data_IF_306280678060
#
_entry.id   IF_306280678060
#
_cell.length_a   1.000
_cell.length_b   1.000
_cell.length_c   1.000
_cell.angle_alpha   90.00
_cell.angle_beta   90.00
_cell.angle_gamma   90.00
#
_symmetry.space_group_name_H-M   'P 1'
#
loop_
_entity.id
_entity.type
_entity.pdbx_description
1 polymer ?
#
# COMPACT_ATOMS: atom_id res chain seq x y z
N UNK A 1 -32.68 20.22 15.52
CA UNK A 1 -31.76 18.86 15.27
C UNK A 1 -30.16 18.90 16.22
N UNK A 2 -29.83 17.80 15.84
CA UNK A 2 -28.33 17.36 16.91
C UNK A 2 -27.24 17.41 15.22
N UNK A 3 -27.87 16.76 14.12
CA UNK A 3 -27.08 16.87 12.90
C UNK A 3 -27.52 18.41 11.99
N UNK A 4 -26.58 19.21 11.92
CA UNK A 4 -26.90 20.24 11.05
C UNK A 4 -25.86 20.55 9.71
N UNK A 5 -24.92 19.84 9.32
CA UNK A 5 -24.03 18.88 7.96
C UNK A 5 -24.20 17.76 7.55
N UNK A 6 -24.45 17.70 6.26
CA UNK A 6 -25.25 17.02 5.42
C UNK A 6 -24.10 16.49 4.33
N UNK A 7 -23.96 15.27 3.90
CA UNK A 7 -23.87 14.99 1.81
C UNK A 7 -24.55 15.07 0.94
N UNK A 8 -24.75 15.28 0.09
CA UNK A 8 -25.69 15.30 -1.20
C UNK A 8 -26.00 13.64 -1.34
N UNK A 9 -27.30 13.97 -0.91
CA UNK A 9 -28.37 12.78 -1.41
C UNK A 9 -28.78 12.28 0.20
N UNK A 10 -27.95 12.26 1.15
CA UNK A 10 -28.55 12.17 2.87
C UNK A 10 -29.79 12.05 2.72
N UNK A 11 -30.44 11.58 4.14
CA UNK A 11 -31.50 11.97 4.07
C UNK A 11 -31.55 12.86 5.95
N UNK A 12 -32.52 13.42 5.48
CA UNK A 12 -32.60 14.60 6.97
C UNK A 12 -33.26 14.02 7.99
N UNK A 13 -31.93 14.00 9.49
CA UNK A 13 -32.25 14.09 10.82
C UNK A 13 -32.60 14.75 11.33
N UNK A 14 -33.95 14.26 11.84
CA UNK A 14 -35.00 14.95 12.84
C UNK A 14 -34.47 14.70 14.53
N UNK A 15 -33.19 14.07 14.19
CA UNK A 15 -33.43 13.71 15.91
C UNK A 15 -33.00 15.17 17.12
N UNK A 16 -33.62 14.89 18.17
CA UNK A 16 -33.41 16.30 18.67
C UNK A 16 -33.95 17.57 18.60
N UNK A 17 -34.93 17.33 17.11
CA UNK A 17 -35.94 18.63 16.81
C UNK A 17 -37.06 18.70 17.67
N UNK A 18 -37.06 20.19 18.12
CA UNK A 18 -38.55 20.84 18.72
C UNK A 18 -39.10 21.73 18.25
N UNK A 19 -40.38 22.11 18.12
CA UNK A 19 -40.76 22.99 17.81
C UNK A 19 -41.77 23.83 19.21
N UNK A 20 -41.77 24.94 19.22
CA UNK A 20 -42.67 25.45 20.11
C UNK A 20 -43.36 26.24 19.24
N UNK A 21 -44.94 25.55 19.62
CA UNK A 21 -46.11 26.82 19.35
C UNK A 21 -46.41 27.47 20.46
N UNK A 22 -47.02 28.68 19.97
CA UNK A 22 -47.24 29.81 20.74
C UNK A 22 -49.21 30.02 20.29
N UNK A 23 -50.32 29.37 20.85
CA UNK A 23 -51.57 29.93 20.52
C UNK A 23 -52.17 31.36 20.78
N UNK A 24 -52.90 31.78 20.24
CA UNK A 24 -53.78 32.71 20.17
C UNK A 24 -54.29 33.28 21.64
N UNK A 25 -54.47 32.50 22.72
CA UNK A 25 -54.89 32.92 24.23
C UNK A 25 -53.89 32.52 25.10
N UNK A 26 -52.39 33.11 24.66
CA UNK A 26 -51.07 32.91 25.08
C UNK A 26 -50.39 31.86 25.72
N UNK A 27 -50.53 30.96 25.52
CA UNK A 27 -50.44 29.15 25.44
C UNK A 27 -49.08 29.05 24.97
N UNK A 28 -48.08 28.25 25.43
CA UNK A 28 -47.27 27.41 24.56
C UNK A 28 -47.01 26.05 24.32
N UNK A 29 -47.08 25.14 23.51
CA UNK A 29 -46.92 23.79 23.45
C UNK A 29 -45.38 23.43 23.02
N UNK A 30 -44.86 22.86 23.47
CA UNK A 30 -43.59 21.91 22.45
C UNK A 30 -43.65 20.47 21.77
N UNK A 31 -43.71 20.77 20.78
CA UNK A 31 -43.40 19.07 19.88
C UNK A 31 -42.38 18.57 19.62
N UNK A 32 -42.17 17.28 20.05
CA UNK A 32 -40.77 16.47 19.72
C UNK A 32 -41.26 15.66 18.71
N UNK A 33 -42.90 15.54 18.23
CA UNK A 33 -43.27 14.48 17.08
C UNK A 33 -44.33 14.94 16.54
N UNK A 34 -45.02 14.70 14.83
CA UNK A 34 -46.10 14.75 14.63
C UNK A 34 -45.73 16.27 14.03
N UNK A 35 -44.65 16.42 13.53
CA UNK A 35 -44.60 17.32 12.08
C UNK A 35 -43.99 16.83 11.14
N UNK A 36 -44.49 17.82 9.75
CA UNK A 36 -43.46 17.33 8.53
C UNK A 36 -42.31 18.11 8.55
N UNK A 37 -41.12 17.62 7.81
CA UNK A 37 -40.14 18.52 7.94
C UNK A 37 -40.23 18.08 5.86
N UNK A 38 -39.45 19.46 5.27
CA UNK A 38 -39.04 19.20 3.70
C UNK A 38 -37.94 20.12 3.42
N UNK A 39 -36.80 19.09 3.35
CA UNK A 39 -35.74 19.62 3.03
C UNK A 39 -35.09 19.46 1.12
N UNK A 40 -34.38 19.45 0.35
CA UNK A 40 -33.84 19.36 -0.69
C UNK A 40 -32.35 19.08 -0.07
N UNK A 41 -31.50 18.21 -0.08
CA UNK A 41 -30.20 17.81 0.20
C UNK A 41 -29.44 16.91 -0.81
N UNK A 42 -29.89 17.27 -2.10
CA UNK A 42 -29.34 17.19 -3.03
C UNK A 42 -28.31 17.71 -3.67
N UNK A 43 -28.03 18.67 -3.39
CA UNK A 43 -27.01 19.91 -4.03
C UNK A 43 -26.44 20.84 -2.90
N UNK A 44 -24.79 20.50 -2.77
CA UNK A 44 -24.31 20.89 -1.93
C UNK A 44 -24.49 23.06 -1.71
N UNK A 45 -24.44 23.15 -0.17
CA UNK A 45 -24.69 24.73 -0.23
C UNK A 45 -25.85 24.48 1.09
N UNK A 46 -25.99 25.87 1.50
CA UNK A 46 -27.09 25.86 2.70
C UNK A 46 -28.74 25.64 2.34
N UNK A 47 -29.06 24.55 2.82
CA UNK A 47 -30.49 24.32 2.37
C UNK A 47 -31.76 24.36 3.34
N UNK A 48 -32.05 25.07 3.08
CA UNK A 48 -33.20 25.45 3.94
C UNK A 48 -34.44 24.19 4.46
N UNK A 49 -34.11 23.87 5.45
CA UNK A 49 -35.48 23.26 6.27
C UNK A 49 -36.71 23.72 6.53
N UNK A 50 -38.19 23.30 6.10
CA UNK A 50 -39.08 24.01 6.36
C UNK A 50 -39.86 22.55 7.30
N UNK A 51 -40.40 23.06 8.31
CA UNK A 51 -40.82 22.41 9.85
C UNK A 51 -42.45 22.82 9.22
N UNK A 52 -43.45 21.76 9.83
CA UNK A 52 -44.74 22.36 9.79
C UNK A 52 -45.46 21.73 11.16
N UNK A 53 -46.02 22.01 11.89
CA UNK A 53 -47.02 21.63 12.85
C UNK A 53 -48.14 22.39 12.88
N UNK A 54 -49.14 21.95 12.91
CA UNK A 54 -50.62 22.42 13.01
C UNK A 54 -51.00 23.15 11.69
N UNK A 55 -50.70 23.09 10.96
CA UNK A 55 -50.74 24.31 9.52
C UNK A 55 -49.49 25.42 9.80
N UNK A 56 -48.90 25.57 10.32
CA UNK A 56 -48.03 26.51 10.91
C UNK A 56 -46.53 26.47 10.41
N UNK A 57 -46.09 26.89 10.06
CA UNK A 57 -44.35 26.41 9.10
C UNK A 57 -43.47 27.40 9.81
N UNK A 58 -41.94 27.32 9.84
CA UNK A 58 -41.20 27.45 10.57
C UNK A 58 -39.84 26.79 9.98
N UNK A 59 -38.97 27.59 9.60
CA UNK A 59 -37.85 26.76 8.65
C UNK A 59 -36.39 27.20 9.46
N UNK A 60 -35.44 26.62 9.39
CA UNK A 60 -33.52 26.65 9.60
C UNK A 60 -33.31 26.06 8.87
N UNK A 61 -32.19 26.58 9.33
CA UNK A 61 -30.83 26.39 7.89
C UNK A 61 -29.96 25.46 8.51
N UNK A 62 -29.79 24.19 7.43
CA UNK A 62 -28.48 23.48 7.31
C UNK A 62 -27.19 23.06 6.06
N UNK A 63 -26.42 22.66 6.11
CA UNK A 63 -25.25 22.57 5.49
C UNK A 63 -25.04 21.38 4.94
N UNK A 64 -25.02 21.65 3.05
CA UNK A 64 -24.70 20.33 2.71
C UNK A 64 -23.64 20.45 1.62
N UNK A 65 -22.23 19.47 2.35
CA UNK A 65 -20.96 19.84 1.75
C UNK A 65 -20.70 18.20 1.09
N UNK A 66 -20.03 18.38 0.17
CA UNK A 66 -18.91 16.65 -0.66
C UNK A 66 -18.29 16.81 0.70
N UNK A 67 -19.07 15.01 0.57
CA UNK A 67 -18.00 14.06 1.40
C UNK A 67 -16.55 14.25 0.83
N UNK A 68 -15.55 14.86 1.42
CA UNK A 68 -14.17 14.70 0.61
C UNK A 68 -13.41 14.23 2.01
N UNK A 69 -12.22 12.83 1.65
CA UNK A 69 -10.65 13.23 2.79
C UNK A 69 -10.61 13.56 2.99
N UNK A 70 -10.17 14.05 4.36
CA UNK A 70 -9.69 14.68 5.23
C UNK A 70 -8.85 14.57 5.38
N UNK A 71 -8.30 13.25 6.25
CA UNK A 71 -6.72 12.68 6.17
C UNK A 71 -7.01 10.77 6.12
N UNK A 72 -6.11 10.54 6.10
CA UNK A 72 -5.64 9.08 5.90
C UNK A 72 -5.00 8.41 7.25
N UNK A 73 -5.36 7.21 7.65
CA UNK A 73 -4.26 6.85 8.85
C UNK A 73 -3.99 5.44 8.07
N UNK A 74 -2.73 4.92 8.32
CA UNK A 74 -2.54 3.45 8.49
C UNK A 74 -3.02 2.84 9.39
N UNK A 75 -3.58 1.53 8.87
CA UNK A 75 -4.09 0.99 9.33
C UNK A 75 -3.09 -0.44 9.99
N UNK A 76 -3.12 -0.83 8.64
CA UNK A 76 -2.40 -2.07 8.36
C UNK A 76 -1.05 -1.95 7.41
N UNK A 77 -0.04 -2.29 8.10
CA UNK A 77 1.42 -2.12 6.49
C UNK A 77 1.21 -3.71 5.93
N UNK A 78 1.68 -3.41 4.41
CA UNK A 78 1.23 -5.04 3.65
C UNK A 78 2.67 -5.85 3.84
N UNK A 79 1.97 -6.78 4.01
CA UNK A 79 2.34 -8.51 4.38
C UNK A 79 3.88 -7.83 3.63
N UNK A 80 4.15 -7.23 2.91
CA UNK A 80 5.43 -7.33 2.56
C UNK A 80 6.61 -5.99 3.15
N UNK A 81 7.35 -6.10 3.76
CA UNK A 81 8.10 -4.36 4.20
C UNK A 81 9.64 -4.65 3.57
N UNK A 82 10.03 -5.79 3.18
CA UNK A 82 11.52 -5.96 2.59
C UNK A 82 11.54 -6.45 1.28
N UNK A 83 12.84 -5.33 0.53
CA UNK A 83 12.65 -5.68 -0.76
C UNK A 83 14.08 -5.87 -1.19
N UNK A 84 14.29 -6.31 -2.51
CA UNK A 84 15.80 -6.32 -3.23
C UNK A 84 15.56 -5.23 -4.34
N UNK A 85 16.91 -4.37 -4.44
CA UNK A 85 17.12 -3.66 -5.51
C UNK A 85 16.46 -3.99 -6.77
N UNK A 86 15.45 -3.61 -7.22
CA UNK A 86 14.63 -3.40 -8.46
C UNK A 86 13.42 -4.24 -8.76
N UNK A 87 13.02 -4.94 -7.11
CA UNK A 87 11.76 -5.32 -6.83
C UNK A 87 10.48 -4.63 -7.53
N UNK A 88 9.65 -4.67 -7.42
CA UNK A 88 8.26 -4.13 -7.69
C UNK A 88 7.71 -4.07 -6.14
N UNK A 89 6.96 -3.40 -5.92
CA UNK A 89 6.37 -2.85 -4.80
C UNK A 89 5.49 -3.07 -4.31
N UNK A 90 4.65 -3.78 -3.21
CA UNK A 90 3.43 -4.54 -3.45
C UNK A 90 2.95 -5.28 -1.85
N UNK A 91 1.58 -3.67 -2.04
CA UNK A 91 1.04 -3.79 -1.14
C UNK A 91 -0.16 -4.29 -0.69
N UNK A 92 -0.25 -5.87 -0.85
CA UNK A 92 -0.85 -6.41 -0.66
C UNK A 92 -1.04 -6.81 1.17
N UNK A 93 -2.11 -6.73 1.75
CA UNK A 93 -2.58 -7.22 3.01
C UNK A 93 -2.82 -5.40 3.61
N UNK A 94 -2.71 -4.54 2.98
CA UNK A 94 -2.49 -3.01 3.77
C UNK A 94 -3.66 -2.94 3.59
N UNK A 95 -3.84 -2.04 4.96
CA UNK A 95 -5.38 -1.28 5.04
C UNK A 95 -5.22 -0.20 5.49
N UNK A 96 -5.84 0.87 4.97
CA UNK A 96 -6.09 2.50 5.08
C UNK A 96 -7.65 2.66 6.18
N UNK A 97 -7.36 4.05 6.82
CA UNK A 97 -8.44 4.20 7.43
C UNK A 97 -8.61 5.71 6.70
N UNK A 98 -9.89 6.04 5.82
CA UNK A 98 -10.09 7.57 5.32
C UNK A 98 -10.92 8.01 6.41
N UNK A 99 -10.41 8.98 6.81
CA UNK A 99 -11.41 9.95 7.88
C UNK A 99 -12.17 11.14 7.03
N UNK A 100 -13.47 11.30 7.12
CA UNK A 100 -13.74 12.54 6.19
C UNK A 100 -14.19 13.75 7.19
N UNK A 101 -14.43 14.61 5.95
CA UNK A 101 -14.96 15.90 6.60
C UNK A 101 -16.31 15.96 6.83
N UNK A 102 -16.88 14.71 6.75
CA UNK A 102 -18.51 14.68 7.93
C UNK A 102 -18.24 14.10 9.21
N UNK A 103 -17.12 13.96 9.41
CA UNK A 103 -16.32 12.86 10.43
C UNK A 103 -17.03 11.51 10.62
N UNK A 104 -16.84 10.59 9.86
CA UNK A 104 -17.21 9.54 9.45
C UNK A 104 -16.22 8.88 8.65
N UNK A 105 -15.84 7.63 8.95
CA UNK A 105 -14.66 7.16 8.49
C UNK A 105 -14.93 5.80 7.85
N UNK A 106 -14.13 5.33 7.10
CA UNK A 106 -14.21 3.88 6.25
C UNK A 106 -12.44 3.21 5.76
N UNK A 107 -12.53 2.17 6.55
CA UNK A 107 -11.73 1.31 6.31
C UNK A 107 -11.45 1.02 4.74
N UNK A 108 -10.54 1.29 3.89
CA UNK A 108 -9.88 1.61 2.52
C UNK A 108 -8.86 -0.05 2.55
N UNK A 109 -8.88 -0.96 1.48
CA UNK A 109 -8.52 -2.09 1.12
C UNK A 109 -8.01 -2.26 0.10
N UNK A 110 -8.37 -1.04 -0.91
CA UNK A 110 -8.17 -0.54 -2.79
C UNK A 110 -8.64 0.34 -3.01
N UNK A 111 -7.96 0.69 -3.91
CA UNK A 111 -8.14 2.16 -5.12
C UNK A 111 -7.38 3.43 -4.45
N UNK A 112 -6.11 3.25 -4.08
CA UNK A 112 -4.96 4.23 -3.62
C UNK A 112 -3.96 3.84 -4.84
N UNK A 113 -3.28 4.77 -4.98
CA UNK A 113 -2.06 4.85 -5.45
C UNK A 113 -0.67 4.64 -4.58
N UNK A 114 0.54 3.69 -4.99
CA UNK A 114 1.16 3.83 -3.92
C UNK A 114 2.78 3.68 -4.89
N UNK A 115 3.66 4.53 -4.49
CA UNK A 115 4.70 5.08 -5.13
C UNK A 115 6.39 4.62 -3.93
N UNK A 116 7.34 4.13 -4.59
CA UNK A 116 8.42 3.96 -3.58
C UNK A 116 9.41 4.14 -4.62
N UNK A 117 10.92 4.47 -4.20
CA UNK A 117 12.11 4.56 -5.24
C UNK A 117 12.89 2.62 -4.20
N UNK A 118 12.58 1.37 -4.88
CA UNK A 118 13.17 0.67 -4.95
C UNK A 118 14.14 0.44 -5.38
N UNK A 119 14.92 1.22 -6.12
CA UNK A 119 16.88 1.34 -7.30
C UNK A 119 17.47 1.51 -6.51
N UNK A 120 17.51 1.39 -4.92
CA UNK A 120 18.46 1.81 -4.07
C UNK A 120 18.81 0.64 -2.73
N UNK A 121 19.76 0.44 -2.10
CA UNK A 121 19.64 -0.11 -0.68
C UNK A 121 19.47 1.05 0.43
N UNK A 122 19.07 0.51 1.09
CA UNK A 122 18.77 1.51 2.35
C UNK A 122 17.12 1.87 2.95
N UNK A 123 17.01 2.11 3.77
CA UNK A 123 15.67 2.97 3.87
C UNK A 123 14.70 3.60 2.79
N UNK A 124 13.78 3.27 2.25
CA UNK A 124 13.39 3.85 1.73
C UNK A 124 11.58 4.24 2.06
N UNK A 125 10.99 5.24 1.58
CA UNK A 125 9.80 6.04 2.31
C UNK A 125 8.44 5.66 0.79
N UNK A 126 7.32 4.33 1.50
CA UNK A 126 6.43 4.28 0.55
C UNK A 126 5.59 5.71 1.04
N UNK A 127 5.01 6.23 -0.64
CA UNK A 127 3.73 7.10 -0.28
C UNK A 127 2.97 6.47 -1.19
N UNK A 128 1.57 6.84 -0.26
CA UNK A 128 0.53 6.41 -0.62
C UNK A 128 -0.98 7.75 -0.90
N UNK A 129 -1.36 7.43 -2.24
CA UNK A 129 -2.12 8.61 -1.95
C UNK A 129 -3.72 7.90 -1.66
N UNK A 130 -4.43 8.41 -1.68
CA UNK A 130 -6.21 8.40 -1.91
C UNK A 130 -7.06 9.55 -1.49
N UNK A 131 -8.09 9.77 -2.41
CA UNK A 131 -9.08 10.97 -2.28
C UNK A 131 -8.16 12.42 -2.27
N UNK A 132 -7.25 12.44 -3.05
CA UNK A 132 -5.96 13.66 -3.16
C UNK A 132 -5.50 13.42 -1.25
N UNK A 133 -5.25 12.66 -0.42
CA UNK A 133 -4.11 12.53 0.70
C UNK A 133 -3.35 11.59 0.44
N UNK A 134 -2.39 11.86 1.78
CA UNK A 134 -1.13 11.22 1.67
C UNK A 134 -1.10 10.37 2.95
N UNK A 135 -0.27 9.37 3.17
CA UNK A 135 -0.05 8.83 4.00
C UNK A 135 1.46 7.65 3.65
N UNK A 136 2.22 7.87 4.55
CA UNK A 136 3.57 7.19 4.56
C UNK A 136 3.88 6.42 5.20
N UNK A 137 5.17 5.41 5.07
CA UNK A 137 5.71 4.18 5.74
C UNK A 137 7.06 3.47 5.28
N UNK A 138 8.31 3.05 6.03
CA UNK A 138 9.47 3.18 5.60
C UNK A 138 9.23 1.18 5.02
N UNK A 139 10.13 1.38 4.10
CA UNK A 139 10.41 -0.42 3.74
C UNK A 139 11.78 -0.20 3.58
N UNK A 140 12.21 -1.56 4.23
CA UNK A 140 14.18 -1.69 3.97
C UNK A 140 14.44 -2.08 2.55
N UNK A 141 15.20 -1.76 1.91
CA UNK A 141 15.80 -2.50 0.94
C UNK A 141 17.31 -2.68 0.26
N UNK A 142 17.47 -4.13 0.27
CA UNK A 142 18.25 -4.57 0.36
C UNK A 142 19.16 -4.52 -0.84
N UNK A 143 20.58 -4.53 -0.88
CA UNK A 143 21.43 -5.20 -2.09
C UNK A 143 21.49 -6.43 -3.18
N UNK A 144 21.27 -6.55 -4.18
CA UNK A 144 21.17 -7.58 -4.66
C UNK A 144 22.31 -8.43 -4.64
N UNK A 145 22.61 -9.50 -3.87
CA UNK A 145 23.75 -10.31 -3.71
C UNK A 145 24.22 -10.40 -5.29
N UNK A 146 25.03 -10.02 -6.03
CA UNK A 146 26.00 -10.90 -6.92
C UNK A 146 26.83 -11.81 -6.17
N UNK A 147 26.32 -13.14 -6.94
CA UNK A 147 27.13 -14.59 -6.86
C UNK A 147 27.73 -14.45 -7.99
N UNK A 148 29.30 -13.30 -7.07
CA UNK A 148 30.90 -13.89 -7.37
C UNK A 148 31.04 -15.16 -7.93
N UNK A 149 30.95 -15.65 -9.03
CA UNK A 149 31.40 -17.14 -9.29
C UNK A 149 32.35 -17.16 -9.61
N UNK A 150 33.24 -17.56 -8.88
CA UNK A 150 34.92 -17.46 -8.90
C UNK A 150 35.25 -18.44 -10.10
N UNK A 151 35.90 -17.72 -11.60
CA UNK A 151 36.14 -19.29 -12.06
C UNK A 151 37.07 -20.05 -12.24
N UNK A 152 37.00 -20.92 -12.33
CA UNK A 152 37.95 -22.32 -11.90
C UNK A 152 39.03 -21.93 -13.20
N UNK A 153 39.76 -21.66 -12.44
CA UNK A 153 41.14 -21.93 -13.94
C UNK A 153 42.15 -22.93 -13.38
N UNK A 154 42.82 -23.41 -14.64
CA UNK A 154 44.31 -24.57 -14.24
C UNK A 154 45.27 -23.66 -13.54
N UNK A 155 45.45 -24.25 -12.63
CA UNK A 155 46.84 -23.59 -11.85
C UNK A 155 48.37 -24.91 -11.81
N UNK A 156 47.60 -25.98 -12.29
CA UNK A 156 49.22 -26.48 -12.00
C UNK A 156 49.06 -28.02 -13.18
N UNK A 157 49.97 -28.52 -13.61
CA UNK A 157 49.64 -29.84 -14.19
C UNK A 157 50.78 -30.50 -13.71
N UNK A 158 50.40 -31.96 -13.20
CA UNK A 158 51.90 -32.68 -12.70
C UNK A 158 51.81 -34.38 -13.44
N UNK A 159 52.59 -34.85 -13.59
CA UNK A 159 52.87 -36.19 -14.20
C UNK A 159 52.47 -37.56 -13.07
N UNK A 160 51.05 -38.04 -12.93
CA UNK A 160 50.96 -38.67 -11.96
C UNK A 160 51.07 -40.38 -12.08
N UNK A 161 51.64 -40.23 -13.35
CA UNK A 161 52.10 -41.80 -13.87
C UNK A 161 52.58 -41.80 -15.24
N UNK A 162 53.83 -42.47 -15.34
CA UNK A 162 54.53 -41.78 -16.55
C UNK A 162 54.35 -42.78 -17.62
N UNK A 163 54.71 -42.39 -18.87
CA UNK A 163 54.04 -43.68 -20.00
C UNK A 163 54.82 -45.27 -19.70
N UNK A 164 54.02 -46.06 -20.34
CA UNK A 164 55.07 -47.41 -20.06
C UNK A 164 55.99 -47.40 -20.52
N UNK A 165 56.20 -46.82 -22.24
CA UNK A 165 57.33 -47.19 -22.94
C UNK A 165 58.70 -45.52 -22.60
N UNK A 166 59.46 -45.71 -21.95
CA UNK A 166 60.61 -44.61 -21.23
C UNK A 166 61.95 -44.74 -21.98
N UNK A 167 61.77 -45.55 -22.73
CA UNK A 167 62.95 -45.83 -23.60
C UNK A 167 62.94 -46.12 -24.89
N UNK A 168 63.88 -45.22 -25.63
CA UNK A 168 63.51 -45.06 -27.09
C UNK A 168 64.90 -44.77 -27.56
N UNK A 169 64.88 -45.27 -28.95
CA UNK A 169 66.10 -45.04 -29.67
C UNK A 169 65.86 -44.08 -30.99
N UNK A 170 67.21 -43.33 -31.62
CA UNK A 170 66.38 -41.83 -32.40
C UNK A 170 66.20 -42.73 -33.45
N UNK A 171 65.02 -41.99 -33.85
CA UNK A 171 63.98 -42.05 -35.06
C UNK A 171 62.10 -43.02 -34.65
N UNK A 172 62.63 -43.30 -33.15
CA UNK A 172 60.98 -43.76 -32.65
C UNK A 172 60.07 -42.59 -32.29
N UNK A 173 59.11 -42.58 -32.50
CA UNK A 173 57.63 -41.59 -32.28
C UNK A 173 57.67 -42.15 -30.79
N UNK A 174 57.50 -40.78 -29.78
CA UNK A 174 57.27 -40.63 -28.47
C UNK A 174 55.16 -41.59 -28.36
N UNK A 175 55.59 -42.82 -27.36
CA UNK A 175 54.11 -43.01 -27.36
C UNK A 175 53.72 -42.40 -25.77
N UNK A 176 52.64 -42.12 -25.93
CA UNK A 176 52.30 -41.45 -24.52
C UNK A 176 51.23 -42.73 -24.01
N UNK A 177 51.38 -43.80 -24.10
CA UNK A 177 50.18 -45.01 -23.40
C UNK A 177 50.26 -45.07 -22.05
N UNK A 178 49.73 -45.35 -21.27
CA UNK A 178 49.80 -44.66 -19.47
C UNK A 178 49.96 -43.85 -18.84
N UNK A 179 50.53 -42.74 -19.65
CA UNK A 179 50.42 -41.55 -19.28
C UNK A 179 49.15 -41.00 -18.61
N UNK A 180 49.61 -40.55 -17.50
CA UNK A 180 48.21 -39.84 -16.75
C UNK A 180 48.91 -38.67 -16.06
N UNK A 181 48.46 -37.39 -16.70
CA UNK A 181 48.78 -36.32 -15.61
C UNK A 181 47.14 -35.74 -14.74
N UNK A 182 47.43 -35.16 -13.45
CA UNK A 182 46.72 -34.85 -12.57
C UNK A 182 47.16 -33.10 -13.07
N UNK A 183 45.49 -32.67 -13.33
CA UNK A 183 45.05 -31.09 -13.06
C UNK A 183 44.95 -30.81 -11.81
N UNK A 184 45.64 -29.68 -11.22
CA UNK A 184 45.01 -28.82 -9.94
C UNK A 184 44.60 -27.75 -10.42
N UNK A 185 42.88 -27.30 -9.94
CA UNK A 185 42.32 -26.01 -10.59
C UNK A 185 42.77 -25.03 -9.07
N UNK A 186 42.23 -23.87 -9.48
CA UNK A 186 42.03 -22.69 -8.53
C UNK A 186 41.11 -22.70 -7.18
N UNK A 187 40.42 -23.34 -6.96
CA UNK A 187 39.29 -23.69 -5.79
C UNK A 187 40.01 -25.15 -5.37
N UNK A 188 41.03 -25.70 -5.93
CA UNK A 188 41.84 -26.87 -5.21
C UNK A 188 41.47 -28.36 -5.87
N UNK A 189 40.40 -28.49 -6.00
CA UNK A 189 40.40 -29.15 -6.92
C UNK A 189 41.27 -29.97 -8.15
N UNK A 190 41.27 -31.13 -8.36
CA UNK A 190 42.00 -32.25 -9.28
C UNK A 190 41.30 -32.99 -10.15
N UNK A 191 41.64 -33.13 -11.44
CA UNK A 191 41.33 -34.33 -12.13
C UNK A 191 42.25 -34.76 -12.49
N UNK A 192 41.58 -36.40 -13.37
CA UNK A 192 43.15 -36.92 -13.83
C UNK A 192 42.78 -36.98 -15.49
N UNK A 193 43.59 -36.53 -16.40
CA UNK A 193 43.91 -36.25 -17.85
C UNK A 193 44.66 -37.77 -18.49
#
# INVERSE_FOLDING_TARGET
>A
PQKTTYAPGDTLDTTGLSVEVTYGNGTKKVFQSGFTVKADLSKVGNVTVQVTVEGLSVSYTVKVEEKKVRSLDLVKLPDKTDYVVGESLNTTGMQLRANYTDGTTTTITSGWSAACDLTKAGASTVTVTYGGKTVTFAVTVRAQEVEVTKEVTLRSLSILTMPQKTEYTVGDSFDPTGLVLLATYSDGTTKKI
#
